data_IF_943956861134
#
_entry.id   IF_943956861134
#
_cell.length_a   1.000
_cell.length_b   1.000
_cell.length_c   1.000
_cell.angle_alpha   90.00
_cell.angle_beta   90.00
_cell.angle_gamma   90.00
#
_symmetry.space_group_name_H-M   'P 1'
#
loop_
_entity.id
_entity.type
_entity.pdbx_description
1 polymer ?
#
# COMPACT_ATOMS: atom_id res chain seq x y z
N UNK A 1 -44.11 5.16 -107.94
CA UNK A 1 -44.25 3.56 -106.85
C UNK A 1 -43.39 3.07 -106.70
N UNK A 2 -42.79 2.91 -105.60
CA UNK A 2 -42.17 2.67 -104.44
C UNK A 2 -41.60 1.36 -104.52
N UNK A 3 -40.80 0.45 -104.50
CA UNK A 3 -40.31 -1.01 -103.64
C UNK A 3 -40.30 -0.64 -102.50
N UNK A 4 -40.91 -2.09 -101.77
CA UNK A 4 -40.63 -2.50 -100.67
C UNK A 4 -39.13 -2.26 -99.95
N UNK A 5 -38.73 -2.45 -98.92
CA UNK A 5 -37.68 -2.60 -98.09
C UNK A 5 -37.66 -4.06 -97.77
N UNK A 6 -36.83 -4.92 -98.22
CA UNK A 6 -36.12 -6.01 -97.83
C UNK A 6 -35.66 -6.11 -96.48
N UNK A 7 -36.32 -7.15 -95.75
CA UNK A 7 -36.05 -6.99 -94.11
C UNK A 7 -34.93 -8.66 -94.08
N UNK A 8 -33.85 -7.85 -93.77
CA UNK A 8 -32.47 -9.66 -93.88
C UNK A 8 -33.13 -10.01 -92.39
N UNK A 9 -33.22 -11.58 -92.40
CA UNK A 9 -33.36 -11.90 -90.82
C UNK A 9 -31.92 -11.89 -90.33
N UNK A 10 -31.96 -10.90 -89.27
CA UNK A 10 -30.99 -10.68 -88.05
C UNK A 10 -30.70 -12.28 -87.52
N UNK A 11 -29.37 -13.46 -87.90
CA UNK A 11 -28.88 -14.12 -86.91
C UNK A 11 -29.02 -13.37 -85.57
N UNK A 12 -29.79 -14.73 -84.66
CA UNK A 12 -29.40 -14.48 -83.36
C UNK A 12 -28.33 -15.44 -83.32
N UNK A 13 -27.09 -15.22 -83.46
CA UNK A 13 -26.35 -15.84 -82.66
C UNK A 13 -25.91 -15.10 -81.22
N UNK A 14 -26.77 -16.46 -80.37
CA UNK A 14 -26.54 -16.62 -79.15
C UNK A 14 -24.73 -16.85 -78.73
N UNK A 15 -24.29 -16.17 -78.84
CA UNK A 15 -23.44 -16.38 -78.15
C UNK A 15 -23.19 -17.20 -76.82
N UNK A 16 -23.31 -17.96 -75.92
CA UNK A 16 -22.62 -18.98 -75.12
C UNK A 16 -21.30 -18.33 -74.86
N UNK A 17 -21.02 -17.06 -74.30
CA UNK A 17 -20.43 -16.74 -73.23
C UNK A 17 -20.16 -17.81 -71.98
N UNK A 18 -19.48 -18.52 -72.52
CA UNK A 18 -19.24 -19.35 -71.11
C UNK A 18 -18.25 -18.67 -70.52
N UNK A 19 -18.69 -18.26 -69.15
CA UNK A 19 -17.64 -17.71 -68.39
C UNK A 19 -16.26 -18.88 -68.20
N UNK A 20 -15.33 -18.08 -68.19
CA UNK A 20 -14.21 -18.63 -67.88
C UNK A 20 -13.89 -18.33 -66.88
N UNK A 21 -14.43 -19.23 -65.50
CA UNK A 21 -13.84 -18.70 -64.27
C UNK A 21 -12.41 -19.01 -64.81
N UNK A 22 -11.52 -18.09 -64.70
CA UNK A 22 -10.88 -17.99 -64.60
C UNK A 22 -10.02 -19.10 -63.32
N UNK A 23 -8.76 -20.19 -63.63
CA UNK A 23 -8.74 -20.97 -62.92
C UNK A 23 -7.39 -20.55 -61.62
N UNK A 24 -7.53 -19.39 -61.97
CA UNK A 24 -6.11 -18.55 -60.50
C UNK A 24 -6.81 -18.06 -59.34
N UNK A 25 -8.17 -18.43 -59.26
CA UNK A 25 -9.00 -18.00 -57.45
C UNK A 25 -9.26 -18.98 -57.11
N UNK A 26 -8.90 -20.22 -57.12
CA UNK A 26 -9.03 -21.67 -56.46
C UNK A 26 -7.89 -21.99 -55.57
N UNK A 27 -6.74 -20.93 -56.23
CA UNK A 27 -5.33 -21.70 -55.26
C UNK A 27 -4.61 -20.25 -54.23
N UNK A 28 -5.38 -19.41 -54.36
CA UNK A 28 -4.53 -18.48 -53.44
C UNK A 28 -4.69 -18.46 -52.09
N UNK A 29 -4.01 -18.66 -50.98
CA UNK A 29 -4.07 -18.49 -49.83
C UNK A 29 -4.89 -17.95 -48.97
N UNK A 30 -6.09 -18.05 -48.35
CA UNK A 30 -6.60 -16.71 -47.44
C UNK A 30 -5.87 -16.30 -46.89
N UNK A 31 -5.92 -14.86 -46.36
CA UNK A 31 -5.26 -14.33 -45.50
C UNK A 31 -6.00 -14.32 -43.99
N UNK A 32 -4.98 -14.29 -42.86
CA UNK A 32 -5.19 -13.97 -41.89
C UNK A 32 -6.55 -13.20 -41.17
N UNK A 33 -7.34 -13.59 -40.22
CA UNK A 33 -8.33 -12.58 -39.62
C UNK A 33 -8.36 -12.34 -38.84
N UNK A 34 -9.48 -11.98 -38.17
CA UNK A 34 -9.75 -10.91 -37.11
C UNK A 34 -8.08 -10.60 -36.24
N UNK A 35 -7.71 -9.79 -36.46
CA UNK A 35 -6.02 -9.50 -36.12
C UNK A 35 -6.34 -8.69 -35.22
N UNK A 36 -5.92 -8.83 -33.68
CA UNK A 36 -6.34 -8.21 -32.17
C UNK A 36 -4.39 -7.64 -31.72
N UNK A 37 -4.66 -6.31 -31.49
CA UNK A 37 -3.87 -5.73 -31.17
C UNK A 37 -3.94 -5.70 -29.30
N UNK A 38 -2.87 -6.24 -28.49
CA UNK A 38 -3.28 -5.93 -27.22
C UNK A 38 -1.68 -5.53 -26.39
N UNK A 39 -2.53 -3.95 -26.10
CA UNK A 39 -1.28 -3.32 -25.58
C UNK A 39 -1.24 -3.18 -24.06
N UNK A 40 -0.23 -3.78 -23.32
CA UNK A 40 -0.85 -3.81 -21.96
C UNK A 40 0.26 -3.25 -21.74
N UNK A 41 0.27 -2.15 -20.58
CA UNK A 41 1.25 -1.23 -19.98
C UNK A 41 2.58 -1.62 -20.81
N UNK A 42 3.58 -2.17 -20.52
CA UNK A 42 4.55 -2.05 -21.96
C UNK A 42 4.32 -3.20 -22.81
N UNK A 43 3.50 -3.94 -22.85
CA UNK A 43 3.47 -5.36 -23.31
C UNK A 43 2.55 -4.62 -24.48
N UNK A 44 2.80 -5.36 -25.98
CA UNK A 44 3.04 -5.50 -27.27
C UNK A 44 2.45 -6.34 -28.16
N UNK A 45 1.46 -6.81 -28.60
CA UNK A 45 1.43 -8.27 -28.86
C UNK A 45 0.34 -8.02 -29.51
N UNK A 46 0.37 -8.79 -31.03
CA UNK A 46 -0.36 -8.84 -32.18
C UNK A 46 -0.79 -10.36 -32.41
N UNK A 47 -2.01 -10.79 -32.51
CA UNK A 47 -2.88 -11.90 -32.78
C UNK A 47 -3.72 -12.14 -33.87
N UNK A 48 -3.88 -13.38 -34.19
CA UNK A 48 -4.63 -13.58 -35.62
C UNK A 48 -5.20 -14.68 -35.78
N UNK A 49 -6.08 -14.84 -36.11
CA UNK A 49 -6.89 -16.01 -36.33
C UNK A 49 -6.13 -16.72 -37.87
N UNK A 50 -6.11 -18.22 -37.93
CA UNK A 50 -5.66 -18.44 -39.01
C UNK A 50 -6.18 -18.80 -40.14
N UNK A 51 -5.74 -18.89 -41.49
CA UNK A 51 -6.96 -19.01 -42.50
C UNK A 51 -7.95 -20.19 -42.46
N UNK A 52 -8.86 -20.52 -43.10
CA UNK A 52 -9.45 -21.97 -43.04
C UNK A 52 -9.01 -22.87 -43.28
N UNK A 53 -9.12 -23.64 -42.71
CA UNK A 53 -8.73 -25.07 -43.24
C UNK A 53 -8.24 -25.57 -44.43
N UNK A 54 -8.17 -25.99 -44.92
CA UNK A 54 -7.82 -26.31 -46.39
C UNK A 54 -7.19 -27.98 -46.76
N UNK A 55 -7.57 -28.63 -47.80
CA UNK A 55 -6.89 -30.15 -48.06
C UNK A 55 -5.36 -30.09 -48.06
N UNK A 56 -4.50 -29.02 -48.15
CA UNK A 56 -3.20 -28.92 -48.14
C UNK A 56 -2.77 -29.17 -46.80
N UNK A 57 -1.66 -30.26 -46.68
CA UNK A 57 -1.61 -30.61 -44.86
C UNK A 57 -0.45 -29.77 -44.46
N UNK A 58 0.23 -29.61 -45.79
CA UNK A 58 1.85 -28.14 -45.62
C UNK A 58 1.63 -27.44 -44.31
N UNK A 59 2.36 -27.25 -43.41
CA UNK A 59 2.14 -26.00 -42.67
C UNK A 59 1.90 -24.55 -43.24
N UNK A 60 1.37 -23.81 -42.06
CA UNK A 60 1.30 -22.51 -42.85
C UNK A 60 2.31 -22.01 -41.76
N UNK A 61 2.89 -20.70 -42.42
CA UNK A 61 3.55 -19.76 -41.65
C UNK A 61 3.06 -18.30 -41.81
N UNK A 62 3.72 -17.50 -40.87
CA UNK A 62 2.87 -16.09 -41.02
C UNK A 62 4.30 -14.99 -40.86
N UNK A 63 4.43 -14.05 -42.00
CA UNK A 63 4.96 -12.60 -42.23
C UNK A 63 4.29 -11.35 -41.42
N UNK A 64 4.89 -10.92 -40.30
CA UNK A 64 4.63 -9.76 -40.00
C UNK A 64 5.43 -8.75 -40.94
N UNK A 65 4.57 -7.61 -40.68
CA UNK A 65 6.01 -6.29 -41.27
C UNK A 65 4.81 -5.05 -40.85
N UNK A 66 5.81 -4.45 -40.07
CA UNK A 66 5.28 -2.54 -40.49
C UNK A 66 5.81 -1.40 -40.72
N UNK A 67 5.22 -0.64 -40.53
CA UNK A 67 5.68 0.83 -41.13
C UNK A 67 5.25 1.99 -40.07
N UNK A 68 6.48 2.79 -40.29
CA UNK A 68 5.78 4.06 -39.52
C UNK A 68 5.23 5.05 -40.74
N UNK A 69 5.27 4.57 -41.50
CA UNK A 69 4.69 5.91 -42.89
C UNK A 69 3.54 4.77 -43.77
N UNK A 70 2.71 5.19 -43.91
CA UNK A 70 1.98 4.04 -44.70
C UNK A 70 2.37 3.60 -46.27
N UNK A 71 2.82 2.58 -47.00
CA UNK A 71 3.36 2.35 -47.96
C UNK A 71 5.18 1.90 -47.82
N UNK A 72 5.61 2.16 -46.82
CA UNK A 72 6.96 2.05 -46.77
C UNK A 72 6.88 0.85 -45.59
N UNK A 73 6.96 -0.47 -46.11
CA UNK A 73 6.57 -1.33 -45.30
C UNK A 73 8.11 -2.56 -44.82
N UNK A 74 8.47 -2.47 -43.75
CA UNK A 74 9.92 -3.56 -42.95
C UNK A 74 9.50 -4.29 -42.57
N UNK A 75 10.18 -5.89 -42.47
CA UNK A 75 10.40 -6.31 -41.73
C UNK A 75 10.51 -6.91 -40.76
N UNK A 76 9.79 -7.50 -40.08
CA UNK A 76 10.18 -7.65 -38.16
C UNK A 76 11.26 -8.75 -37.97
N UNK A 77 12.60 -8.34 -37.48
CA UNK A 77 13.55 -9.24 -37.61
C UNK A 77 13.88 -9.53 -36.03
N UNK A 78 13.62 -8.65 -34.90
CA UNK A 78 13.91 -8.84 -33.68
C UNK A 78 12.66 -8.17 -32.96
N UNK A 79 11.81 -8.68 -32.19
CA UNK A 79 11.59 -9.94 -32.23
C UNK A 79 11.52 -10.96 -33.74
N UNK A 80 12.00 -12.07 -33.98
CA UNK A 80 11.70 -12.90 -35.60
C UNK A 80 10.69 -12.99 -35.34
N UNK A 81 9.47 -11.94 -36.22
CA UNK A 81 8.19 -12.66 -36.61
C UNK A 81 8.03 -12.66 -38.14
N UNK A 82 9.11 -13.54 -38.91
CA UNK A 82 8.97 -13.55 -40.09
C UNK A 82 9.16 -15.70 -40.02
N UNK A 83 8.37 -15.81 -41.13
CA UNK A 83 7.83 -17.32 -41.16
C UNK A 83 7.65 -17.92 -40.03
N UNK A 84 6.92 -18.00 -38.72
CA UNK A 84 6.40 -17.50 -37.52
C UNK A 84 5.71 -19.15 -37.64
N UNK A 85 5.17 -19.92 -37.38
CA UNK A 85 4.14 -21.29 -37.20
C UNK A 85 3.03 -20.97 -35.80
N UNK A 86 3.34 -19.74 -35.02
CA UNK A 86 2.18 -19.59 -34.33
C UNK A 86 1.29 -18.18 -34.71
N UNK A 87 0.27 -18.14 -34.35
CA UNK A 87 -0.70 -17.10 -34.21
C UNK A 87 -0.51 -15.72 -33.97
N UNK A 88 0.32 -15.50 -33.05
CA UNK A 88 1.03 -14.73 -32.29
C UNK A 88 2.41 -13.78 -32.58
N UNK A 89 2.46 -12.73 -32.53
CA UNK A 89 3.82 -12.13 -32.37
C UNK A 89 3.67 -11.03 -31.39
N UNK A 90 4.95 -11.33 -30.38
CA UNK A 90 5.20 -10.20 -29.21
C UNK A 90 6.21 -9.59 -29.99
N UNK A 91 6.20 -8.36 -29.75
CA UNK A 91 6.81 -7.70 -30.03
C UNK A 91 7.32 -6.61 -28.95
N UNK A 92 6.80 -6.96 -27.27
CA UNK A 92 7.28 -5.96 -26.25
C UNK A 92 8.85 -5.77 -25.76
N UNK A 93 9.70 -6.77 -26.39
CA UNK A 93 11.56 -6.14 -26.31
C UNK A 93 11.80 -6.32 -24.95
N UNK A 94 12.72 -7.35 -24.36
CA UNK A 94 13.22 -7.54 -23.52
C UNK A 94 13.94 -5.90 -23.28
N UNK A 95 14.23 -5.45 -22.45
CA UNK A 95 15.12 -4.29 -21.98
C UNK A 95 15.17 -3.16 -22.74
N UNK A 96 16.23 -2.18 -22.69
CA UNK A 96 16.04 -0.34 -22.73
C UNK A 96 15.47 -0.57 -24.60
N UNK A 97 15.54 -1.14 -25.61
CA UNK A 97 15.14 -1.03 -26.84
C UNK A 97 13.54 -1.93 -26.60
N UNK A 98 12.76 -0.71 -26.64
CA UNK A 98 12.07 -1.36 -27.09
C UNK A 98 11.46 -1.22 -28.71
N UNK A 99 10.60 -2.09 -29.33
CA UNK A 99 10.57 -2.76 -31.05
C UNK A 99 10.21 -1.20 -31.49
N UNK A 100 9.10 -1.32 -30.57
CA UNK A 100 7.96 0.22 -31.25
C UNK A 100 8.17 1.46 -30.20
N UNK A 101 8.73 2.72 -30.57
CA UNK A 101 8.51 3.64 -29.83
C UNK A 101 6.95 4.07 -29.43
N UNK A 102 7.27 4.20 -28.64
CA UNK A 102 5.35 4.16 -27.48
C UNK A 102 4.44 5.68 -28.34
N UNK A 103 5.50 6.92 -28.73
CA UNK A 103 5.13 7.86 -29.07
C UNK A 103 4.49 7.78 -30.54
N UNK A 104 5.14 6.83 -31.51
CA UNK A 104 5.31 6.56 -33.04
C UNK A 104 3.70 5.68 -33.37
N UNK A 105 3.30 6.30 -34.21
CA UNK A 105 2.31 5.74 -35.28
C UNK A 105 2.56 4.60 -36.16
N UNK A 106 1.85 3.10 -35.41
CA UNK A 106 2.44 2.37 -35.70
C UNK A 106 1.13 1.53 -37.13
N UNK A 107 1.75 1.32 -38.51
CA UNK A 107 1.12 0.22 -39.19
C UNK A 107 1.75 -0.94 -39.08
N UNK A 108 0.74 -2.04 -39.12
CA UNK A 108 1.08 -3.43 -39.12
C UNK A 108 0.48 -4.11 -39.91
N UNK A 109 1.22 -5.00 -40.75
CA UNK A 109 0.10 -5.95 -41.51
C UNK A 109 0.92 -7.22 -41.63
N UNK A 110 -0.15 -8.42 -41.52
CA UNK A 110 0.12 -10.33 -41.26
C UNK A 110 -0.30 -10.58 -43.10
N UNK A 111 0.99 -11.63 -43.33
CA UNK A 111 0.48 -12.76 -44.62
C UNK A 111 0.63 -14.13 -44.36
N UNK A 112 -0.30 -14.82 -44.60
CA UNK A 112 -0.13 -16.24 -44.74
C UNK A 112 0.89 -17.13 -45.69
N UNK A 113 1.59 -18.06 -45.09
CA UNK A 113 2.24 -18.31 -46.29
C UNK A 113 2.51 -20.17 -46.09
N UNK A 114 2.12 -20.76 -47.55
CA UNK A 114 2.20 -22.33 -47.22
C UNK A 114 2.63 -22.81 -48.10
N UNK A 115 4.00 -23.16 -48.19
CA UNK A 115 5.02 -23.66 -49.19
C UNK A 115 5.29 -22.35 -49.86
N UNK A 116 4.57 -22.41 -51.65
CA UNK A 116 4.94 -21.59 -52.35
C UNK A 116 3.92 -20.20 -52.48
N UNK A 117 2.71 -20.71 -51.86
CA UNK A 117 1.74 -19.77 -52.36
C UNK A 117 1.56 -18.94 -50.90
N UNK A 118 1.17 -17.69 -51.10
CA UNK A 118 1.11 -16.68 -50.12
C UNK A 118 -0.28 -15.91 -50.16
N UNK A 119 -0.51 -15.33 -49.45
CA UNK A 119 -2.16 -14.90 -49.11
C UNK A 119 -2.12 -13.17 -49.53
N UNK A 120 -2.98 -12.56 -49.63
CA UNK A 120 -2.78 -11.26 -49.28
C UNK A 120 -2.45 -10.75 -48.11
N UNK A 121 -2.38 -9.76 -47.66
CA UNK A 121 -2.12 -8.71 -46.78
C UNK A 121 -3.18 -8.46 -45.88
N UNK A 122 -3.13 -8.94 -44.95
CA UNK A 122 -4.22 -8.60 -44.11
C UNK A 122 -3.81 -7.45 -42.90
N UNK A 123 -4.22 -6.33 -42.60
CA UNK A 123 -3.87 -4.92 -42.03
C UNK A 123 -4.38 -4.51 -40.87
N UNK A 124 -3.70 -4.11 -39.73
CA UNK A 124 -4.41 -3.58 -38.79
C UNK A 124 -4.36 -2.24 -39.00
N UNK A 125 -5.85 -1.52 -38.02
CA UNK A 125 -5.65 -0.10 -38.27
C UNK A 125 -4.05 0.32 -36.95
N UNK A 126 -4.10 1.47 -37.90
CA UNK A 126 -2.74 2.47 -37.39
C UNK A 126 -2.96 2.72 -35.82
N UNK A 127 -2.06 2.32 -35.27
CA UNK A 127 -2.13 2.73 -33.28
C UNK A 127 -0.95 3.51 -32.91
N UNK A 128 -0.67 4.57 -31.97
CA UNK A 128 0.04 4.76 -31.38
C UNK A 128 -0.19 4.13 -29.48
N UNK A 129 1.32 3.60 -29.12
CA UNK A 129 0.87 2.88 -27.97
C UNK A 129 0.34 3.51 -26.83
N UNK A 130 0.76 4.87 -26.75
CA UNK A 130 0.24 5.41 -25.42
C UNK A 130 -1.24 6.00 -25.62
N UNK A 131 -1.93 6.19 -26.94
CA UNK A 131 -3.04 6.53 -27.13
C UNK A 131 -3.85 5.14 -27.07
N UNK A 132 -3.20 3.87 -27.24
CA UNK A 132 -4.28 2.64 -27.55
C UNK A 132 -3.94 1.75 -25.89
N UNK A 133 -3.16 2.09 -25.18
CA UNK A 133 -2.52 1.10 -23.89
C UNK A 133 -3.60 0.97 -23.14
N UNK A 134 -4.17 -0.23 -22.87
CA UNK A 134 -4.22 -0.09 -21.07
C UNK A 134 -3.56 -0.28 -20.06
N UNK A 135 -3.71 0.68 -19.65
CA UNK A 135 -3.30 1.23 -18.25
C UNK A 135 -3.44 0.16 -17.24
N UNK A 136 -2.92 -0.48 -16.23
CA UNK A 136 -2.71 -1.68 -15.03
C UNK A 136 -2.52 -0.76 -14.12
N UNK A 137 -2.53 -1.10 -12.60
CA UNK A 137 -2.72 -0.88 -12.09
C UNK A 137 -0.86 -0.55 -11.55
N UNK A 138 -1.08 0.46 -10.41
CA UNK A 138 0.22 0.61 -10.04
C UNK A 138 1.13 -0.88 -9.30
N UNK A 139 2.27 -0.69 -9.75
CA UNK A 139 3.43 -2.13 -9.11
C UNK A 139 3.56 -2.02 -7.45
N UNK A 140 4.29 -3.13 -6.56
CA UNK A 140 4.59 -2.99 -5.63
C UNK A 140 3.81 -2.43 -4.81
N UNK A 141 2.74 -2.27 -4.04
CA UNK A 141 1.57 -1.13 -3.72
C UNK A 141 1.99 -1.87 -2.16
N UNK A 142 2.75 -0.80 -1.29
CA UNK A 142 3.28 -1.07 -0.01
C UNK A 142 2.37 -0.43 0.76
N UNK A 143 1.28 -0.54 2.16
CA UNK A 143 0.63 0.26 3.13
C UNK A 143 1.30 0.47 4.22
N UNK A 144 1.37 1.58 4.54
CA UNK A 144 1.87 1.73 6.03
C UNK A 144 1.01 2.27 7.25
N UNK A 145 0.25 1.29 7.48
CA UNK A 145 -0.29 2.25 8.88
C UNK A 145 0.30 3.50 9.61
N UNK A 146 -0.36 4.55 10.03
CA UNK A 146 -0.22 5.81 10.41
C UNK A 146 -1.05 5.90 11.68
N UNK A 147 -0.62 7.35 12.46
CA UNK A 147 -1.77 7.67 13.35
C UNK A 147 -2.76 8.74 12.93
N UNK A 148 -3.66 7.50 12.65
CA UNK A 148 -5.20 8.56 11.86
C UNK A 148 -4.58 8.60 10.08
N UNK A 149 -4.00 7.67 9.59
CA UNK A 149 -3.18 7.95 8.54
C UNK A 149 -2.90 6.63 7.49
N UNK A 150 -2.92 6.60 6.73
CA UNK A 150 -2.38 5.74 6.03
C UNK A 150 -1.23 5.88 4.52
N UNK A 151 0.06 6.04 4.78
CA UNK A 151 0.85 6.09 3.95
C UNK A 151 0.92 4.93 3.02
N UNK A 152 0.95 5.29 1.69
CA UNK A 152 0.61 4.19 0.50
C UNK A 152 1.73 4.67 -0.55
N UNK A 153 3.03 3.34 -0.44
CA UNK A 153 3.66 3.48 -1.46
C UNK A 153 3.77 2.57 -2.74
N UNK A 154 3.90 2.90 -3.76
CA UNK A 154 3.91 2.47 -5.01
C UNK A 154 4.80 2.44 -5.96
N UNK A 155 5.26 1.68 -7.37
CA UNK A 155 6.05 1.84 -8.59
C UNK A 155 4.64 1.94 -9.40
N UNK A 156 5.44 3.15 -10.83
CA UNK A 156 4.76 3.06 -12.16
C UNK A 156 4.34 2.08 -12.51
N UNK A 157 3.14 1.70 -13.32
CA UNK A 157 2.95 0.63 -14.19
C UNK A 157 4.14 0.03 -14.93
N UNK A 158 4.45 1.07 -15.83
CA UNK A 158 5.35 0.59 -16.34
C UNK A 158 6.65 1.89 -16.71
N UNK A 159 7.49 2.11 -17.14
CA UNK A 159 8.64 3.30 -17.77
C UNK A 159 8.06 4.04 -18.36
N UNK A 160 8.07 5.37 -18.52
CA UNK A 160 7.56 6.36 -19.27
C UNK A 160 8.45 7.48 -19.56
N UNK A 161 8.78 7.66 -21.19
CA UNK A 161 9.37 8.52 -22.00
C UNK A 161 9.10 10.16 -21.29
N UNK A 162 10.00 11.57 -22.01
CA UNK A 162 9.40 12.72 -21.44
C UNK A 162 8.31 12.99 -22.06
N UNK A 163 7.53 12.31 -23.16
CA UNK A 163 6.27 13.23 -23.36
C UNK A 163 4.91 12.59 -22.84
N UNK A 164 4.97 11.50 -21.79
CA UNK A 164 4.00 11.25 -20.51
C UNK A 164 4.24 11.26 -19.34
N UNK A 165 3.40 11.27 -18.49
CA UNK A 165 3.98 11.44 -17.42
C UNK A 165 2.57 10.23 -16.27
N UNK A 166 3.03 9.38 -15.41
CA UNK A 166 1.62 9.45 -14.17
C UNK A 166 1.03 10.19 -13.01
N UNK A 167 -0.36 10.22 -13.16
CA UNK A 167 -1.10 10.75 -12.03
C UNK A 167 -1.53 9.53 -11.52
N UNK A 168 -1.83 9.48 -10.15
CA UNK A 168 -2.62 8.63 -9.41
C UNK A 168 -3.46 8.87 -8.61
N UNK A 169 -4.95 8.30 -8.29
CA UNK A 169 -5.87 8.43 -7.81
C UNK A 169 -5.76 6.93 -6.76
N UNK A 170 -6.59 7.45 -5.50
CA UNK A 170 -6.58 6.73 -4.28
C UNK A 170 -7.99 6.56 -3.90
N UNK A 171 -8.80 5.59 -3.89
CA UNK A 171 -10.17 4.71 -3.71
C UNK A 171 -10.15 4.26 -2.69
N UNK A 172 -10.65 5.31 -1.89
CA UNK A 172 -10.85 4.43 -0.04
C UNK A 172 -12.23 4.47 0.79
N UNK A 173 -12.37 3.68 1.54
CA UNK A 173 -13.72 3.83 1.91
C UNK A 173 -13.78 2.71 3.50
N UNK A 174 -14.60 3.39 4.66
CA UNK A 174 -14.62 2.30 5.54
C UNK A 174 -15.62 1.28 5.31
N UNK A 175 -15.41 0.33 5.89
CA UNK A 175 -16.27 -0.97 5.55
C UNK A 175 -17.98 -0.52 5.56
N UNK A 176 -18.72 0.48 6.14
CA UNK A 176 -20.01 0.84 6.03
C UNK A 176 -19.97 1.89 5.39
N UNK A 177 -19.08 2.64 4.84
CA UNK A 177 -19.27 4.06 3.99
C UNK A 177 -18.91 4.27 2.67
N UNK A 178 -19.84 5.13 1.58
CA UNK A 178 -19.66 5.22 0.67
C UNK A 178 -17.68 5.46 0.10
N UNK A 179 -17.52 5.21 -1.08
CA UNK A 179 -16.19 5.15 -1.71
C UNK A 179 -15.61 6.64 -1.96
N UNK A 180 -14.83 7.08 -1.61
CA UNK A 180 -13.88 8.06 -1.62
C UNK A 180 -13.20 8.21 -2.54
N UNK A 181 -12.49 9.74 -3.23
CA UNK A 181 -11.16 9.33 -4.25
C UNK A 181 -10.66 10.79 -4.20
N UNK A 182 -9.39 9.96 -3.89
CA UNK A 182 -8.31 11.34 -3.51
C UNK A 182 -7.32 11.35 -4.62
N UNK A 183 -6.80 12.28 -5.41
CA UNK A 183 -5.92 12.73 -5.95
C UNK A 183 -6.93 13.87 -7.16
N UNK A 184 -5.62 13.89 -8.40
CA UNK A 184 -4.44 13.50 -8.41
C UNK A 184 -3.24 13.88 -7.57
N UNK A 185 -2.77 12.45 -7.88
CA UNK A 185 -1.10 12.39 -7.22
C UNK A 185 -0.08 12.69 -8.40
N UNK A 186 0.95 13.52 -8.38
CA UNK A 186 2.06 13.12 -9.11
C UNK A 186 3.28 12.36 -8.56
N UNK A 187 3.07 12.01 -7.28
CA UNK A 187 4.20 11.34 -6.86
C UNK A 187 3.75 9.83 -6.31
N UNK A 188 4.56 9.15 -6.17
CA UNK A 188 4.31 7.40 -5.91
C UNK A 188 4.76 6.95 -4.56
N UNK A 189 4.32 8.23 -3.60
CA UNK A 189 4.27 7.89 -1.95
C UNK A 189 2.91 8.83 -1.91
N UNK A 190 1.89 8.44 -1.49
CA UNK A 190 0.96 9.04 -1.19
C UNK A 190 0.47 9.18 0.37
N UNK A 191 0.09 10.16 1.30
CA UNK A 191 -0.20 10.01 2.11
C UNK A 191 -1.99 10.58 2.83
N UNK A 192 -2.85 9.65 2.54
CA UNK A 192 -4.27 9.59 3.56
C UNK A 192 -4.33 9.95 4.72
N UNK A 193 -4.76 10.98 5.11
CA UNK A 193 -4.37 11.64 6.38
C UNK A 193 -6.03 12.22 6.65
N UNK A 194 -6.50 12.81 8.03
CA UNK A 194 -7.68 12.62 8.73
C UNK A 194 -8.71 11.55 8.65
N UNK A 195 -7.89 10.21 8.69
CA UNK A 195 -8.47 9.22 8.98
C UNK A 195 -8.97 9.01 10.51
N UNK A 196 -10.20 8.24 11.09
CA UNK A 196 -10.37 8.33 12.13
C UNK A 196 -9.31 6.71 12.86
N UNK A 197 -8.66 6.55 14.13
CA UNK A 197 -7.92 6.06 14.56
C UNK A 197 -8.82 4.59 14.90
N UNK A 198 -7.87 3.56 15.35
CA UNK A 198 -8.43 2.18 14.89
C UNK A 198 -9.63 2.06 14.03
N UNK A 199 -9.84 1.98 12.81
CA UNK A 199 -10.53 1.76 11.64
C UNK A 199 -10.20 1.61 10.79
N UNK A 200 -10.74 0.27 9.99
CA UNK A 200 -10.35 -0.67 8.86
C UNK A 200 -10.53 0.74 8.12
N UNK A 201 -9.43 1.01 6.83
CA UNK A 201 -10.30 1.39 5.87
C UNK A 201 -9.11 1.14 4.33
N UNK A 202 -10.27 0.30 3.66
CA UNK A 202 -10.49 -0.51 1.92
C UNK A 202 -10.28 0.54 1.20
N UNK A 203 -8.74 0.43 0.00
CA UNK A 203 -8.08 1.20 -0.72
C UNK A 203 -8.07 -0.02 -2.04
N UNK A 204 -8.21 1.08 -3.02
CA UNK A 204 -7.26 0.48 -4.29
C UNK A 204 -6.65 1.89 -4.94
N UNK A 205 -6.15 1.46 -6.13
CA UNK A 205 -5.29 2.60 -6.66
C UNK A 205 -5.34 2.55 -7.84
N UNK A 206 -5.41 3.87 -8.43
CA UNK A 206 -5.10 3.86 -10.08
C UNK A 206 -4.42 5.02 -10.69
N UNK A 207 -3.64 4.33 -11.85
CA UNK A 207 -2.96 4.98 -12.19
C UNK A 207 -3.21 5.80 -13.59
N UNK A 208 -3.21 7.12 -13.45
CA UNK A 208 -3.69 7.48 -15.48
C UNK A 208 -2.35 7.99 -16.29
N UNK A 209 -2.49 7.96 -17.24
CA UNK A 209 -1.34 8.28 -18.03
C UNK A 209 -1.73 9.55 -18.85
N UNK A 210 -0.50 10.42 -18.51
CA UNK A 210 -1.08 11.58 -19.18
C UNK A 210 0.11 12.12 -20.15
N UNK A 211 -0.31 12.13 -21.34
CA UNK A 211 0.40 12.84 -22.77
C UNK A 211 0.64 14.24 -22.62
N UNK A 212 1.68 14.97 -22.97
CA UNK A 212 1.80 16.45 -22.60
C UNK A 212 1.01 16.72 -23.83
N UNK A 213 0.92 17.05 -24.64
CA UNK A 213 1.04 17.21 -26.26
C UNK A 213 -0.94 17.10 -26.06
N UNK A 214 -1.74 16.05 -25.50
CA UNK A 214 -3.02 15.91 -26.47
C UNK A 214 -3.57 15.70 -24.87
N UNK A 215 -5.14 16.09 -25.16
CA UNK A 215 -6.10 15.91 -24.25
C UNK A 215 -6.83 14.46 -23.66
N UNK A 216 -5.79 12.80 -24.05
CA UNK A 216 -6.34 12.35 -24.03
C UNK A 216 -5.57 11.48 -22.60
N UNK A 217 -6.28 10.98 -22.25
CA UNK A 217 -6.09 10.60 -20.57
C UNK A 217 -6.64 9.23 -20.36
N UNK A 218 -5.83 8.31 -20.82
CA UNK A 218 -6.37 6.94 -20.46
C UNK A 218 -6.29 6.53 -18.79
N UNK A 219 -7.48 6.65 -18.35
CA UNK A 219 -7.59 5.99 -16.77
C UNK A 219 -7.63 4.17 -16.87
N UNK A 220 -6.53 4.54 -15.88
CA UNK A 220 -5.96 2.79 -16.05
C UNK A 220 -6.81 2.19 -15.27
N UNK A 221 -6.40 0.67 -15.06
CA UNK A 221 -7.06 -0.38 -14.07
C UNK A 221 -7.27 0.19 -12.34
N UNK A 222 -7.73 -0.35 -11.46
CA UNK A 222 -7.88 -0.14 -10.31
C UNK A 222 -7.07 -1.41 -9.95
N UNK A 223 -6.11 -1.04 -8.86
CA UNK A 223 -5.25 -2.21 -8.22
C UNK A 223 -6.36 -3.33 -7.76
N UNK A 224 -5.86 -4.55 -6.54
CA UNK A 224 -6.68 -5.34 -5.75
C UNK A 224 -6.84 -4.29 -4.90
N UNK A 225 -8.01 -4.69 -4.03
CA UNK A 225 -8.69 -4.09 -2.74
C UNK A 225 -8.15 -4.69 -1.65
N UNK A 226 -6.98 -3.92 -1.19
CA UNK A 226 -6.55 -4.03 0.10
C UNK A 226 -6.94 -3.21 1.65
N UNK A 227 -7.09 -3.88 2.61
CA UNK A 227 -8.02 -3.40 4.01
C UNK A 227 -6.31 -2.53 5.59
N UNK A 228 -6.91 -1.93 5.51
CA UNK A 228 -5.19 -1.67 6.91
C UNK A 228 -6.33 -1.10 7.53
N UNK A 229 -5.98 -1.10 9.38
CA UNK A 229 -6.31 -0.39 10.08
C UNK A 229 -5.13 0.87 10.74
N UNK A 230 -5.83 1.71 11.20
CA UNK A 230 -5.25 3.14 11.30
C UNK A 230 -5.08 2.95 12.36
N UNK A 231 -3.61 3.38 13.08
CA UNK A 231 -3.03 3.49 14.30
C UNK A 231 -3.66 4.67 15.43
N UNK A 232 -3.45 4.53 16.74
CA UNK A 232 -4.38 5.93 17.69
C UNK A 232 -3.12 7.03 17.64
N UNK A 233 -3.76 8.19 17.27
CA UNK A 233 -2.92 9.31 17.48
C UNK A 233 -2.66 10.04 18.69
N UNK A 234 -1.01 10.01 18.82
CA UNK A 234 -0.15 10.21 20.07
C UNK A 234 -0.84 11.35 21.22
N UNK A 235 -1.73 12.57 20.46
CA UNK A 235 -2.75 12.83 21.58
C UNK A 235 -3.20 12.15 22.08
N UNK A 236 -4.40 11.08 21.33
CA UNK A 236 -5.24 10.27 22.11
C UNK A 236 -4.82 9.28 23.29
N UNK A 237 -3.43 8.72 22.76
CA UNK A 237 -2.94 7.68 23.48
C UNK A 237 -2.03 8.62 25.07
N UNK A 238 -1.45 9.72 24.59
CA UNK A 238 -1.48 10.59 26.12
C UNK A 238 -2.38 10.75 26.36
N UNK A 239 -3.81 11.01 26.83
CA UNK A 239 -4.84 11.86 26.87
C UNK A 239 -5.05 10.04 27.78
N UNK A 240 -5.68 9.19 27.16
CA UNK A 240 -5.66 7.98 27.93
C UNK A 240 -4.84 7.51 28.91
N UNK A 241 -3.49 7.60 29.11
CA UNK A 241 -2.73 7.42 30.06
C UNK A 241 -2.73 8.46 30.98
N UNK A 242 -3.20 9.86 30.71
CA UNK A 242 -3.48 10.68 31.71
C UNK A 242 -4.58 10.71 32.74
N UNK A 243 -5.83 10.03 32.18
CA UNK A 243 -6.98 9.73 32.64
C UNK A 243 -6.48 8.78 33.33
N UNK A 244 -5.73 7.46 33.05
CA UNK A 244 -5.58 6.34 33.91
C UNK A 244 -4.92 6.50 35.14
N UNK A 245 -3.50 7.22 34.75
CA UNK A 245 -2.80 7.80 35.64
C UNK A 245 -3.83 8.67 36.92
N UNK A 246 -4.16 9.07 36.16
CA UNK A 246 -5.43 10.12 37.28
C UNK A 246 -6.64 9.61 37.92
N UNK A 247 -7.09 8.34 37.31
CA UNK A 247 -7.68 7.36 38.34
C UNK A 247 -7.09 6.57 39.15
N UNK A 248 -6.09 6.23 38.85
CA UNK A 248 -4.98 5.60 40.47
C UNK A 248 -4.70 6.57 41.10
N UNK A 249 -4.18 8.05 41.08
CA UNK A 249 -4.04 8.85 41.61
C UNK A 249 -5.09 8.84 42.77
N UNK A 250 -6.18 9.37 42.28
CA UNK A 250 -8.00 9.49 43.01
C UNK A 250 -7.57 8.22 43.87
N UNK A 251 -7.85 6.79 43.24
CA UNK A 251 -7.90 5.75 44.35
C UNK A 251 -6.69 5.34 45.29
N UNK A 252 -5.80 6.21 45.16
CA UNK A 252 -4.31 5.95 46.01
C UNK A 252 -5.53 6.95 47.28
N UNK A 253 -6.20 8.34 47.16
CA UNK A 253 -6.13 9.33 48.21
C UNK A 253 -7.36 8.46 48.81
N UNK A 254 -7.96 8.03 48.51
CA UNK A 254 -9.61 7.39 48.63
C UNK A 254 -9.02 6.31 49.88
N UNK A 255 -7.98 5.45 49.35
CA UNK A 255 -7.48 4.50 49.81
C UNK A 255 -6.71 5.09 51.34
N UNK A 256 -5.92 6.07 51.13
CA UNK A 256 -5.30 6.62 52.04
C UNK A 256 -6.05 7.14 53.39
N UNK A 257 -7.24 8.07 52.76
CA UNK A 257 -8.76 8.49 53.63
C UNK A 257 -8.86 7.62 54.19
N UNK A 258 -9.51 6.78 53.82
CA UNK A 258 -10.19 5.63 54.48
C UNK A 258 -8.82 4.69 55.59
N UNK A 259 -7.69 4.52 55.26
CA UNK A 259 -7.27 4.08 56.56
C UNK A 259 -6.96 4.96 57.63
N UNK A 260 -6.58 6.47 57.06
CA UNK A 260 -6.38 7.52 58.08
C UNK A 260 -7.80 7.48 59.33
N UNK A 261 -9.17 7.30 58.80
CA UNK A 261 -10.46 7.57 59.18
C UNK A 261 -10.54 5.95 59.86
N UNK A 262 -10.05 5.00 59.67
CA UNK A 262 -10.28 3.96 60.29
C UNK A 262 -8.95 4.11 61.49
N UNK A 263 -7.42 4.46 61.26
CA UNK A 263 -6.71 4.62 62.15
C UNK A 263 -7.38 5.28 63.33
N UNK A 264 -7.46 6.90 62.93
CA UNK A 264 -8.25 7.75 63.92
C UNK A 264 -9.71 7.15 64.68
N UNK A 265 -10.67 6.25 64.07
CA UNK A 265 -11.39 5.50 64.62
C UNK A 265 -11.16 4.02 65.70
N UNK A 266 -9.82 3.62 65.81
CA UNK A 266 -9.13 2.36 66.48
C UNK A 266 -8.54 3.01 66.61
N UNK A 267 -8.10 4.27 67.33
CA UNK A 267 -6.57 4.72 67.41
C UNK A 267 -6.40 4.19 68.75
N UNK A 268 -7.63 4.33 69.99
CA UNK A 268 -8.19 4.23 71.33
C UNK A 268 -7.44 2.42 71.89
N UNK A 269 -8.07 1.70 70.56
CA UNK A 269 -7.77 0.02 70.52
C UNK A 269 -6.44 0.00 70.27
N UNK A 270 -5.10 0.08 68.98
CA UNK A 270 -4.67 0.33 69.18
C UNK A 270 -3.67 1.05 70.34
N UNK A 271 -3.78 1.51 70.46
CA UNK A 271 -3.17 2.53 72.26
C UNK A 271 -3.29 1.63 72.73
N UNK A 272 -4.23 0.61 73.44
CA UNK A 272 -4.25 -0.43 74.19
C UNK A 272 -3.52 -1.26 74.13
N UNK A 273 -2.98 -2.04 72.56
CA UNK A 273 -2.04 -2.98 72.09
C UNK A 273 -0.75 -3.10 72.47
N UNK A 274 -0.09 -1.58 72.13
CA UNK A 274 1.22 -0.86 72.39
C UNK A 274 1.44 -0.47 74.12
N UNK A 275 0.54 -0.08 74.24
CA UNK A 275 0.95 0.27 75.44
C UNK A 275 0.38 -0.77 76.94
N UNK A 276 0.57 -1.91 76.75
CA UNK A 276 0.60 -2.85 77.58
C UNK A 276 1.44 -2.51 78.17
N UNK A 277 1.14 -2.04 79.71
CA UNK A 277 2.25 -2.03 80.76
C UNK A 277 3.30 -3.34 81.02
N UNK A 278 4.46 -3.24 80.41
CA UNK A 278 5.39 -4.15 81.25
C UNK A 278 4.81 -4.58 82.72
N UNK A 279 4.55 -5.87 82.57
CA UNK A 279 4.42 -6.70 83.85
C UNK A 279 5.45 -5.86 84.95
N UNK A 280 5.00 -5.39 85.93
CA UNK A 280 5.96 -4.94 86.85
C UNK A 280 6.08 -6.56 87.63
N UNK A 281 7.53 -6.66 87.89
CA UNK A 281 7.99 -7.99 88.60
C UNK A 281 7.08 -8.12 90.42
N UNK A 282 6.69 -8.76 90.57
CA UNK A 282 6.14 -9.42 91.54
C UNK A 282 6.84 -8.46 93.17
N UNK A 283 8.63 -8.62 92.91
CA UNK A 283 9.28 -8.24 94.11
C UNK A 283 8.76 -6.52 94.15
N UNK A 284 8.73 -5.92 92.64
CA UNK A 284 8.35 -4.32 92.62
C UNK A 284 7.30 -3.89 93.51
N UNK A 285 6.33 -4.49 93.50
CA UNK A 285 5.07 -4.78 93.76
C UNK A 285 5.14 -4.75 94.87
N UNK A 286 5.64 -5.78 95.73
CA UNK A 286 5.83 -5.60 97.09
C UNK A 286 6.57 -4.27 98.18
N UNK A 287 7.39 -3.62 97.34
CA UNK A 287 7.88 -2.64 97.24
C UNK A 287 7.26 -1.36 97.47
N UNK A 288 6.33 -1.02 96.79
CA UNK A 288 5.22 -0.08 96.95
C UNK A 288 3.59 -0.35 97.46
N UNK A 289 3.55 -1.82 98.33
CA UNK A 289 2.60 -1.97 99.37
C UNK A 289 3.43 -1.52 100.97
N UNK A 290 3.94 -1.21 100.73
CA UNK A 290 4.27 -0.49 102.07
C UNK A 290 5.84 -0.04 102.52
N UNK A 291 5.06 1.79 102.31
CA UNK A 291 6.00 2.79 102.20
C UNK A 291 6.76 3.17 103.63
N UNK A 292 6.39 3.29 104.02
CA UNK A 292 6.49 3.49 105.92
C UNK A 292 7.95 2.53 106.63
N UNK A 293 7.95 1.52 106.15
CA UNK A 293 9.24 0.72 106.29
C UNK A 293 10.45 1.33 106.36
N UNK A 294 10.77 1.75 104.84
CA UNK A 294 11.95 2.14 104.06
C UNK A 294 12.19 3.64 105.05
N UNK A 295 11.29 4.29 105.70
CA UNK A 295 12.05 5.57 105.55
C UNK A 295 12.61 5.82 107.29
N UNK A 296 12.26 4.36 107.96
CA UNK A 296 13.13 4.20 109.21
C UNK A 296 14.63 3.56 109.45
N UNK A 297 14.64 2.61 107.91
CA UNK A 297 15.86 2.04 108.40
C UNK A 297 17.09 3.59 107.27
N UNK A 298 16.53 4.11 106.77
CA UNK A 298 17.60 5.16 106.23
C UNK A 298 17.35 6.22 106.66
N UNK A 299 17.42 6.20 107.81
CA UNK A 299 17.50 7.42 109.29
C UNK A 299 18.85 6.95 110.35
N UNK A 300 19.38 5.41 110.39
CA UNK A 300 20.12 4.98 111.10
C UNK A 300 21.40 5.08 110.88
N UNK A 301 21.56 5.07 109.40
CA UNK A 301 22.83 4.88 108.79
C UNK A 301 23.48 6.17 108.41
N UNK A 302 23.86 7.29 109.44
CA UNK A 302 24.83 8.58 109.70
C UNK A 302 25.62 8.18 108.94
N UNK A 303 26.54 9.50 108.33
CA UNK A 303 28.09 9.14 107.44
C UNK A 303 28.00 10.29 106.72
N UNK A 304 27.85 11.41 106.80
CA UNK A 304 28.86 12.40 106.52
C UNK A 304 29.84 12.31 104.69
N UNK A 305 30.01 13.63 104.29
CA UNK A 305 29.70 13.96 102.72
C UNK A 305 31.04 13.87 101.82
N UNK A 306 30.94 13.54 100.78
CA UNK A 306 31.95 14.78 100.20
C UNK A 306 31.30 14.84 98.78
N UNK A 307 31.52 16.19 98.05
CA UNK A 307 31.69 16.89 96.83
C UNK A 307 32.04 16.24 95.99
N UNK A 308 31.56 16.48 94.59
CA UNK A 308 32.17 16.97 93.30
C UNK A 308 31.35 16.04 92.04
N UNK A 309 30.81 15.96 91.42
CA UNK A 309 31.12 17.36 90.21
C UNK A 309 30.33 17.00 89.24
N UNK A 310 29.91 17.82 88.39
CA UNK A 310 28.81 18.24 87.42
C UNK A 310 29.98 17.44 86.03
N UNK A 311 29.45 16.66 85.33
CA UNK A 311 29.55 17.24 83.81
C UNK A 311 28.39 17.50 82.66
N UNK A 312 28.96 17.75 81.83
CA UNK A 312 28.28 18.43 80.86
C UNK A 312 27.99 17.77 79.77
N UNK A 313 26.71 17.45 79.28
CA UNK A 313 26.54 16.85 78.11
C UNK A 313 26.55 17.76 76.97
N UNK A 314 27.52 17.45 76.29
CA UNK A 314 27.82 18.00 75.09
C UNK A 314 26.89 17.62 73.63
N UNK A 315 26.52 18.90 72.78
CA UNK A 315 25.55 18.86 71.75
C UNK A 315 26.29 18.71 70.83
N UNK A 316 26.40 16.95 69.84
CA UNK A 316 27.04 17.18 69.13
C UNK A 316 25.91 17.77 67.96
N UNK A 317 26.40 18.84 67.03
CA UNK A 317 25.42 18.89 65.66
C UNK A 317 26.61 18.73 64.71
N UNK A 318 26.26 17.97 63.84
CA UNK A 318 26.56 17.43 62.18
C UNK A 318 26.63 19.22 61.73
N UNK A 319 27.74 18.88 60.51
CA UNK A 319 27.45 20.12 59.38
C UNK A 319 27.03 19.53 57.81
N UNK A 320 26.25 20.52 57.69
CA UNK A 320 25.99 20.22 56.11
C UNK A 320 27.09 20.80 55.53
N UNK A 321 26.95 20.32 54.11
CA UNK A 321 28.06 20.09 53.35
C UNK A 321 27.03 20.48 51.67
N UNK A 322 27.35 21.61 51.39
CA UNK A 322 26.91 22.25 49.83
C UNK A 322 28.18 21.24 49.17
N UNK A 323 27.87 21.17 48.21
CA UNK A 323 28.94 20.91 46.95
C UNK A 323 28.35 21.56 45.37
N UNK A 324 28.29 22.52 45.08
CA UNK A 324 27.98 22.89 43.59
C UNK A 324 29.27 22.13 42.82
N UNK A 325 28.31 21.46 41.84
CA UNK A 325 29.59 21.76 40.63
C UNK A 325 28.54 21.98 39.08
N UNK A 326 28.93 22.79 38.81
CA UNK A 326 28.67 23.36 37.19
C UNK A 326 29.65 22.67 36.49
N UNK A 327 28.88 21.89 35.43
CA UNK A 327 29.93 22.39 33.67
C UNK A 327 28.98 21.51 32.57
N UNK A 328 28.42 22.26 31.71
CA UNK A 328 28.70 22.06 30.54
C UNK A 328 28.36 21.20 29.36
N UNK A 329 27.96 21.51 28.48
CA UNK A 329 27.48 21.22 27.10
C UNK A 329 28.97 20.99 26.39
N UNK A 330 28.67 19.85 25.15
CA UNK A 330 28.89 20.42 24.02
C UNK A 330 27.54 19.67 23.41
#
# INVERSE_FOLDING_TARGET
>A
MRPPPLWLPLLLLCGLGAAVSSPDSLSQLAAPRKLKLHLYNDEQMLSWEPPPSSNDTRPVVYQVEYSYVDGFWHRLREPNCTDIAETKCDFTGGGRLKVFPYSYTVFLRVRARRGQHTSHWAKLDPFQHYENVTVGPPKNISVTPGKGSLVIHFSPPFDVVQEATFQYFVHYWEKTETQKVKGPYKTNSIVLDDLKPFRVYCLQTEAQLILKNRNIEPHGLPSNVSCHETTADASTSLQQVILILFGIFMLLLALTGACFILFLRYQSRVKYWFQAPPDIPEQIKEYLKDPDQLILEALDKDGSPKDEAWDSVSIISSPEKEQDDVLQIP
#
